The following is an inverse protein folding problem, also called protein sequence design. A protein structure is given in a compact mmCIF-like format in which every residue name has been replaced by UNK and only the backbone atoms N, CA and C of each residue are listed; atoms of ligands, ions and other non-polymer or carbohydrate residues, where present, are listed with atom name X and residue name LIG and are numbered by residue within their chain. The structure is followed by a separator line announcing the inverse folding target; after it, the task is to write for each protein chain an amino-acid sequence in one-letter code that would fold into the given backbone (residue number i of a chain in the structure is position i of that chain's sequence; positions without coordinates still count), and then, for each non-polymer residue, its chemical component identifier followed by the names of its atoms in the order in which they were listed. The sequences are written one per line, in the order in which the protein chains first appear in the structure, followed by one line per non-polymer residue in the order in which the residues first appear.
data_IF_826492205420
#
_entry.id   IF_826492205420
#
_cell.length_a   1.000
_cell.length_b   1.000
_cell.length_c   1.000
_cell.angle_alpha   90.00
_cell.angle_beta   90.00
_cell.angle_gamma   90.00
#
_symmetry.space_group_name_H-M   'P 1'
#
loop_
_entity.id
_entity.type
_entity.pdbx_description
1 polymer ?
#
# COMPACT_ATOMS: atom_id res chain seq x y z
N UNK A 1 -23.50 20.50 -47.06
CA UNK A 1 -22.33 21.11 -46.54
C UNK A 1 -22.38 22.13 -45.32
N UNK A 2 -21.85 21.55 -44.37
CA UNK A 2 -21.45 22.16 -43.16
C UNK A 2 -21.24 21.27 -41.87
N UNK A 3 -19.80 21.01 -41.54
CA UNK A 3 -19.33 20.33 -40.56
C UNK A 3 -18.28 21.36 -40.01
N UNK A 4 -17.25 20.98 -38.67
CA UNK A 4 -17.56 19.44 -37.88
C UNK A 4 -17.48 19.59 -36.27
N UNK A 5 -17.40 18.47 -35.71
CA UNK A 5 -16.69 17.81 -34.50
C UNK A 5 -17.41 18.43 -33.34
N UNK A 6 -17.98 17.86 -32.54
CA UNK A 6 -17.29 17.30 -30.78
C UNK A 6 -17.41 16.27 -30.84
N UNK A 7 -16.47 14.96 -31.14
CA UNK A 7 -16.16 13.64 -31.06
C UNK A 7 -15.50 13.30 -29.44
N UNK A 8 -16.37 13.27 -28.81
CA UNK A 8 -15.83 13.18 -27.46
C UNK A 8 -14.68 12.20 -27.11
N UNK A 9 -13.60 12.64 -26.65
CA UNK A 9 -12.62 11.94 -26.59
C UNK A 9 -13.28 10.30 -25.64
N UNK A 10 -13.53 8.99 -26.03
CA UNK A 10 -13.48 7.81 -25.49
C UNK A 10 -12.55 7.55 -24.54
N UNK A 11 -13.21 7.23 -23.39
CA UNK A 11 -12.35 7.26 -21.94
C UNK A 11 -11.85 5.63 -22.20
N UNK A 12 -10.39 5.66 -22.48
CA UNK A 12 -9.68 4.35 -22.31
C UNK A 12 -10.61 4.23 -21.02
N UNK A 13 -10.12 2.34 -21.33
CA UNK A 13 -10.11 1.71 -19.96
C UNK A 13 -9.35 2.18 -19.62
N UNK A 14 -8.97 2.63 -18.08
CA UNK A 14 -8.16 2.57 -17.01
C UNK A 14 -7.33 1.46 -16.96
N UNK A 15 -6.35 1.82 -17.53
CA UNK A 15 -5.33 0.51 -17.40
C UNK A 15 -4.92 0.43 -15.94
N UNK A 16 -4.64 -0.83 -15.85
CA UNK A 16 -3.96 -1.04 -14.32
C UNK A 16 -2.50 -0.61 -14.53
N UNK A 17 -2.44 0.44 -13.81
CA UNK A 17 -0.65 0.93 -14.35
C UNK A 17 0.10 0.56 -13.15
N UNK A 18 0.60 -0.85 -13.42
CA UNK A 18 1.59 -1.18 -13.11
C UNK A 18 2.93 -0.23 -13.16
N UNK A 19 3.74 -0.24 -12.09
CA UNK A 19 5.11 0.16 -12.62
C UNK A 19 6.05 -0.59 -13.57
N UNK A 20 6.93 -0.08 -14.55
CA UNK A 20 7.76 -0.70 -15.00
C UNK A 20 8.83 -1.74 -14.83
N UNK A 21 9.09 -2.75 -15.04
CA UNK A 21 10.39 -3.34 -14.78
C UNK A 21 11.05 -2.99 -14.38
N UNK A 22 11.94 -2.22 -12.97
CA UNK A 22 13.28 -2.16 -12.90
C UNK A 22 14.51 -2.61 -13.12
N UNK A 23 15.35 -3.48 -14.10
CA UNK A 23 16.30 -3.66 -14.10
C UNK A 23 17.11 -3.63 -13.06
N UNK A 24 17.49 -2.41 -12.06
CA UNK A 24 18.63 -2.39 -11.12
C UNK A 24 18.11 -3.40 -10.29
N UNK A 25 19.72 -4.32 -10.52
CA UNK A 25 19.48 -5.30 -9.45
C UNK A 25 20.23 -4.75 -8.21
N UNK A 26 19.37 -4.46 -7.37
CA UNK A 26 19.54 -4.57 -5.93
C UNK A 26 20.34 -5.59 -5.19
N UNK A 27 20.67 -5.63 -4.36
CA UNK A 27 20.94 -6.66 -3.39
C UNK A 27 19.59 -7.90 -2.71
N UNK A 28 19.86 -8.59 -2.78
CA UNK A 28 18.43 -9.44 -2.29
C UNK A 28 17.85 -8.78 -0.84
N UNK A 29 16.72 -8.17 -1.36
CA UNK A 29 15.96 -7.09 -0.48
C UNK A 29 15.38 -8.09 0.77
N UNK A 30 15.09 -8.25 1.96
CA UNK A 30 14.25 -9.61 2.59
C UNK A 30 12.76 -9.28 2.54
N UNK A 31 12.44 -10.42 2.38
CA UNK A 31 11.31 -10.53 2.29
C UNK A 31 10.19 -9.28 3.43
N UNK A 32 10.52 -9.53 4.47
CA UNK A 32 9.73 -8.42 5.44
C UNK A 32 10.07 -7.53 5.47
N UNK A 33 10.84 -6.64 4.06
CA UNK A 33 11.17 -5.22 4.07
C UNK A 33 9.80 -4.21 4.21
N UNK A 34 9.55 -3.48 5.13
CA UNK A 34 8.18 -2.79 4.87
C UNK A 34 8.10 -1.58 4.15
N UNK A 35 9.01 -1.50 3.22
CA UNK A 35 9.24 -0.55 2.04
C UNK A 35 8.45 -1.02 1.11
N UNK A 36 7.46 -0.28 0.09
CA UNK A 36 6.64 -0.66 -0.88
C UNK A 36 6.33 0.03 -2.03
N UNK A 37 5.82 -0.07 -2.97
CA UNK A 37 6.14 0.93 -4.08
C UNK A 37 4.39 1.21 -4.48
N UNK A 38 4.53 2.57 -4.18
CA UNK A 38 2.79 2.71 -4.92
C UNK A 38 2.89 3.61 -6.48
N UNK A 39 2.16 4.05 -7.23
CA UNK A 39 2.31 4.95 -8.09
C UNK A 39 2.72 7.14 -7.82
N UNK A 40 2.57 7.25 -6.12
CA UNK A 40 3.40 8.12 -6.04
C UNK A 40 4.52 8.03 -5.33
N UNK A 41 5.65 6.51 -5.55
CA UNK A 41 6.61 6.36 -4.99
C UNK A 41 6.98 5.42 -4.08
N UNK A 42 7.70 5.95 -2.70
CA UNK A 42 8.03 4.66 -2.45
C UNK A 42 7.06 4.30 -0.73
N UNK A 43 6.45 3.55 -0.21
CA UNK A 43 5.28 3.51 0.53
C UNK A 43 5.74 3.13 1.91
N UNK A 44 5.12 2.83 3.11
CA UNK A 44 5.25 1.77 3.98
C UNK A 44 3.51 1.51 4.54
N UNK A 45 3.16 0.23 5.32
CA UNK A 45 2.18 0.37 6.23
C UNK A 45 2.57 -0.18 7.02
N UNK A 46 1.44 1.06 7.59
CA UNK A 46 1.25 1.05 9.36
C UNK A 46 0.29 0.51 9.31
N UNK A 47 0.49 -0.56 11.18
CA UNK A 47 -0.69 -1.12 11.35
C UNK A 47 -0.88 -0.46 12.88
N UNK A 48 -1.62 0.20 13.02
CA UNK A 48 -1.85 0.56 14.76
C UNK A 48 -2.71 0.25 15.45
N UNK A 49 -3.05 -0.39 16.86
CA UNK A 49 -4.08 -0.72 17.35
C UNK A 49 -4.47 0.99 18.75
N UNK A 50 -5.53 1.57 18.24
CA UNK A 50 -5.70 2.53 19.11
C UNK A 50 -6.67 2.24 20.37
N UNK A 51 -6.98 3.09 21.31
CA UNK A 51 -7.65 2.86 22.40
C UNK A 51 -9.02 3.85 21.61
N UNK A 52 -10.13 4.68 22.88
CA UNK A 52 -11.09 5.43 22.33
C UNK A 52 -10.52 6.80 22.28
N UNK A 53 -10.15 7.25 22.71
CA UNK A 53 -9.32 8.45 22.72
C UNK A 53 -8.11 8.48 21.33
N UNK A 54 -7.82 7.52 20.40
CA UNK A 54 -7.50 7.24 19.58
C UNK A 54 -5.59 7.64 19.93
N UNK A 55 -5.33 7.10 21.42
CA UNK A 55 -3.98 6.93 21.40
C UNK A 55 -3.32 5.39 21.23
N UNK A 56 -2.55 5.67 20.98
CA UNK A 56 -1.48 4.58 19.95
C UNK A 56 -1.11 3.24 21.31
N UNK A 57 -1.95 2.13 20.92
CA UNK A 57 -1.48 1.34 21.90
C UNK A 57 -0.40 0.22 21.90
N UNK A 58 -0.25 -0.05 20.21
CA UNK A 58 0.55 -0.88 19.29
C UNK A 58 0.96 -0.67 18.26
N UNK A 59 2.03 -0.90 17.82
CA UNK A 59 2.12 -0.76 16.46
C UNK A 59 3.03 -1.57 15.56
N UNK A 60 1.98 -1.78 14.39
CA UNK A 60 3.20 -2.97 13.52
C UNK A 60 3.26 -2.64 11.88
N UNK A 61 4.46 -3.04 11.62
CA UNK A 61 5.10 -2.48 10.31
C UNK A 61 4.72 -4.31 9.41
N UNK A 62 4.18 -4.06 8.22
CA UNK A 62 4.19 -5.57 7.23
C UNK A 62 5.45 -5.35 6.40
N UNK A 63 5.65 -6.83 5.55
CA UNK A 63 5.82 -6.22 4.29
C UNK A 63 5.80 -5.12 3.33
N UNK A 64 6.33 -4.19 2.42
CA UNK A 64 5.36 -3.42 1.95
C UNK A 64 4.74 -3.90 0.32
N UNK A 65 5.11 -5.67 0.05
CA UNK A 65 3.99 -5.85 -0.33
C UNK A 65 2.82 -6.48 -0.13
N UNK A 66 2.64 -6.98 1.72
CA UNK A 66 1.84 -7.56 2.17
C UNK A 66 0.65 -6.83 2.09
N UNK A 67 -0.46 -7.59 2.01
CA UNK A 67 -1.76 -6.76 2.39
C UNK A 67 -2.34 -6.32 3.52
N UNK A 68 -3.28 -5.51 3.33
CA UNK A 68 -3.89 -4.78 5.27
C UNK A 68 -4.59 -5.71 6.08
N UNK A 69 -5.37 -6.70 5.81
CA UNK A 69 -6.25 -7.38 6.58
C UNK A 69 -4.92 -8.61 7.15
N UNK A 70 -4.02 -9.31 6.91
CA UNK A 70 -3.47 -9.90 8.18
C UNK A 70 -2.84 -8.97 9.48
N UNK A 71 -2.91 -8.21 9.69
CA UNK A 71 -2.19 -7.85 10.99
C UNK A 71 -2.98 -7.49 11.97
N UNK A 72 -4.38 -7.53 12.13
CA UNK A 72 -5.32 -7.31 13.28
C UNK A 72 -5.00 -8.54 14.48
N UNK A 73 -4.76 -9.94 14.25
CA UNK A 73 -4.57 -10.74 15.33
C UNK A 73 -3.15 -10.26 15.72
N UNK A 74 -2.20 -9.91 15.14
CA UNK A 74 -0.77 -9.92 15.88
C UNK A 74 -1.06 -8.55 17.15
N UNK A 75 -1.60 -7.83 15.96
CA UNK A 75 -1.95 -6.52 17.11
C UNK A 75 -2.58 -6.34 18.46
N UNK A 76 -3.55 -7.59 18.61
CA UNK A 76 -4.22 -8.01 19.69
C UNK A 76 -3.33 -8.60 20.13
N UNK A 77 -2.48 -9.83 20.50
CA UNK A 77 -1.36 -10.71 20.76
C UNK A 77 -0.64 -9.71 21.35
N UNK A 78 -0.34 -8.95 20.46
CA UNK A 78 0.73 -7.33 21.00
C UNK A 78 0.61 -6.75 22.64
N UNK A 79 -0.35 -6.38 22.39
CA UNK A 79 -1.33 -5.66 23.62
C UNK A 79 -1.51 -6.67 24.49
N UNK A 80 -2.18 -7.94 24.20
CA UNK A 80 -2.33 -9.27 25.44
C UNK A 80 -1.00 -8.65 26.15
N UNK A 81 0.14 -9.47 25.55
CA UNK A 81 1.62 -10.14 26.26
C UNK A 81 2.27 -8.10 26.65
N UNK A 82 1.59 -7.20 26.46
CA UNK A 82 2.03 -5.91 27.37
C UNK A 82 1.66 -5.70 28.57
N UNK A 83 0.40 -6.61 29.10
CA UNK A 83 -0.41 -6.61 30.81
C UNK A 83 0.28 -7.15 31.20
#
# INVERSE_FOLDING_TARGET
MCAPTDTQPERAPGAAQGDLSNYKKYLDEPDDHAIGRSRGGLTTKIHALTDQLCSLVTLALSAGQAGDNPMLWPLLAARRSNS
#
